data_IF_817690813431
#
_entry.id   IF_817690813431
#
_cell.length_a   1.000
_cell.length_b   1.000
_cell.length_c   1.000
_cell.angle_alpha   90.00
_cell.angle_beta   90.00
_cell.angle_gamma   90.00
#
_symmetry.space_group_name_H-M   'P 1'
#
loop_
_entity.id
_entity.type
_entity.pdbx_description
1 polymer ?
#
# COMPACT_ATOMS: atom_id res chain seq x y z
N UNK A 1 -7.63 -21.45 -6.91
CA UNK A 1 -7.53 -20.09 -6.78
C UNK A 1 -6.50 -19.18 -6.79
N UNK A 2 -5.44 -19.84 -6.78
CA UNK A 2 -3.49 -19.13 -6.20
C UNK A 2 -3.54 -18.35 -7.10
N UNK A 3 -3.78 -18.08 -8.43
CA UNK A 3 -2.83 -18.03 -9.96
C UNK A 3 -2.48 -16.61 -10.48
N UNK A 4 -4.03 -16.19 -10.58
CA UNK A 4 -3.95 -14.61 -10.80
C UNK A 4 -3.23 -13.56 -9.68
N UNK A 5 -3.64 -13.52 -8.58
CA UNK A 5 -3.24 -12.46 -8.37
C UNK A 5 -1.49 -11.98 -8.07
N UNK A 6 -0.98 -13.78 -8.14
CA UNK A 6 0.21 -14.26 -7.49
C UNK A 6 1.23 -13.67 -9.11
N UNK A 7 0.40 -14.12 -10.25
CA UNK A 7 1.14 -13.86 -11.41
C UNK A 7 1.26 -12.01 -11.75
N UNK A 8 0.00 -11.42 -11.36
CA UNK A 8 -0.10 -10.00 -11.57
C UNK A 8 1.21 -9.28 -10.51
N UNK A 9 1.49 -10.06 -9.07
CA UNK A 9 2.23 -9.36 -8.36
C UNK A 9 3.88 -9.88 -8.86
N UNK A 10 4.02 -10.88 -9.30
CA UNK A 10 5.66 -11.24 -9.70
C UNK A 10 5.61 -10.37 -10.99
N UNK A 11 4.65 -10.65 -12.39
CA UNK A 11 5.03 -10.40 -13.53
C UNK A 11 4.99 -8.91 -13.94
N UNK A 12 3.88 -7.80 -13.09
CA UNK A 12 3.59 -6.90 -13.34
C UNK A 12 3.91 -5.83 -11.99
N UNK A 13 3.27 -6.06 -10.80
CA UNK A 13 3.36 -5.18 -9.84
C UNK A 13 4.59 -4.67 -9.20
N UNK A 14 5.47 -5.98 -9.37
CA UNK A 14 6.97 -5.88 -8.59
C UNK A 14 7.65 -5.09 -9.36
N UNK A 15 7.57 -5.57 -10.40
CA UNK A 15 8.93 -4.81 -11.60
C UNK A 15 8.59 -3.09 -11.83
N UNK A 16 7.37 -2.83 -11.76
CA UNK A 16 6.65 -1.53 -11.54
C UNK A 16 7.08 -0.99 -10.69
N UNK A 17 7.21 -1.49 -9.35
CA UNK A 17 7.89 -0.83 -8.01
C UNK A 17 8.91 -1.10 -8.06
N UNK A 18 9.30 -1.80 -8.36
CA UNK A 18 11.29 -1.88 -8.31
C UNK A 18 11.46 -0.45 -9.17
N UNK A 19 10.69 -0.72 -10.62
CA UNK A 19 10.97 0.67 -12.07
C UNK A 19 10.80 2.00 -11.40
N UNK A 20 9.46 2.74 -10.48
CA UNK A 20 8.96 3.73 -10.29
C UNK A 20 9.39 4.01 -8.51
N UNK A 21 9.81 3.35 -7.52
CA UNK A 21 9.17 3.62 -6.39
C UNK A 21 10.73 2.92 -5.60
N UNK A 22 11.36 2.43 -5.94
CA UNK A 22 12.67 1.19 -5.00
C UNK A 22 13.67 2.32 -4.46
N UNK A 23 13.55 4.08 -5.52
CA UNK A 23 15.17 4.67 -4.93
C UNK A 23 14.58 5.06 -4.14
N UNK A 24 13.09 5.98 -4.00
CA UNK A 24 12.45 6.51 -3.06
C UNK A 24 12.11 5.61 -1.76
N UNK A 25 11.85 4.82 -1.64
CA UNK A 25 11.51 3.65 -0.53
C UNK A 25 13.01 3.31 -0.17
N UNK A 26 14.35 3.34 -0.88
CA UNK A 26 15.36 2.95 -0.29
C UNK A 26 15.91 4.61 0.44
N UNK A 27 15.62 5.67 0.21
CA UNK A 27 15.75 6.58 0.82
C UNK A 27 14.99 6.69 1.79
N UNK A 28 13.81 6.42 2.17
CA UNK A 28 13.17 6.77 3.48
C UNK A 28 13.41 5.83 4.65
N UNK A 29 13.70 4.48 4.29
CA UNK A 29 14.76 3.21 4.58
C UNK A 29 15.98 3.72 5.30
N UNK A 30 16.66 4.73 4.59
CA UNK A 30 17.97 4.76 5.12
C UNK A 30 17.57 6.16 6.05
N UNK A 31 16.62 7.26 6.39
CA UNK A 31 16.53 8.17 7.01
C UNK A 31 15.58 6.98 8.03
N UNK A 32 15.10 6.38 8.24
CA UNK A 32 14.61 5.50 9.66
C UNK A 32 15.68 4.64 9.71
N UNK A 33 16.96 4.37 9.55
CA UNK A 33 17.69 3.85 10.00
C UNK A 33 18.76 4.81 10.88
N UNK A 34 18.78 5.80 10.20
CA UNK A 34 19.51 6.95 10.48
C UNK A 34 18.86 7.60 12.06
N UNK A 35 17.16 7.18 12.02
CA UNK A 35 16.85 8.08 13.53
C UNK A 35 16.53 7.30 14.05
N UNK A 36 16.92 5.50 14.12
CA UNK A 36 17.17 4.42 15.08
C UNK A 36 18.58 4.16 15.60
N UNK A 37 19.68 5.10 15.10
CA UNK A 37 21.00 5.21 15.02
C UNK A 37 21.07 6.11 16.07
N UNK A 38 20.22 7.24 15.73
CA UNK A 38 20.61 8.54 16.87
C UNK A 38 19.67 8.80 18.05
N UNK A 39 18.62 7.68 18.09
CA UNK A 39 17.92 7.24 19.43
C UNK A 39 18.40 6.12 20.26
N UNK A 40 19.50 5.20 19.49
CA UNK A 40 19.92 4.43 20.19
C UNK A 40 21.67 4.80 21.15
N UNK A 41 21.35 4.80 22.16
CA UNK A 41 22.60 5.51 22.80
C UNK A 41 23.72 4.56 22.75
N UNK A 42 23.24 3.28 22.33
CA UNK A 42 24.29 2.16 22.63
C UNK A 42 24.58 1.70 21.45
N UNK A 43 26.04 1.16 21.16
CA UNK A 43 26.55 0.36 19.96
C UNK A 43 25.77 -1.16 19.32
N UNK A 44 24.33 -1.13 20.23
CA UNK A 44 23.87 -2.43 19.64
C UNK A 44 23.66 -2.23 18.31
N UNK A 45 23.85 -3.65 17.70
CA UNK A 45 23.45 -3.69 16.16
C UNK A 45 22.22 -3.88 16.06
N UNK A 46 21.85 -2.43 14.92
CA UNK A 46 20.13 -2.42 15.03
C UNK A 46 20.05 -3.60 13.89
N UNK A 47 18.61 -3.99 14.39
CA UNK A 47 17.81 -5.33 14.28
C UNK A 47 17.02 -5.00 12.96
N UNK A 48 17.29 -5.77 11.93
CA UNK A 48 16.87 -4.89 10.45
C UNK A 48 15.37 -5.63 10.55
N UNK A 49 15.18 -6.90 11.39
CA UNK A 49 13.56 -7.26 11.02
C UNK A 49 12.61 -6.13 11.81
N UNK A 50 12.89 -5.26 12.57
CA UNK A 50 12.10 -4.38 13.48
C UNK A 50 12.07 -3.18 12.55
N UNK A 51 13.20 -2.73 11.52
CA UNK A 51 13.09 -1.84 10.84
C UNK A 51 12.07 -2.03 9.45
N UNK A 52 12.37 -3.33 9.41
CA UNK A 52 11.27 -4.19 7.89
C UNK A 52 10.00 -3.77 8.47
N UNK A 53 9.62 -4.00 9.87
CA UNK A 53 8.52 -4.09 10.59
C UNK A 53 7.97 -2.84 10.36
N UNK A 54 8.34 -2.14 11.07
CA UNK A 54 8.19 -0.69 11.29
C UNK A 54 7.76 0.02 9.40
N UNK A 55 8.41 -0.07 8.93
CA UNK A 55 8.64 0.02 7.60
C UNK A 55 6.90 -0.55 6.64
N UNK A 56 6.44 -1.33 7.16
CA UNK A 56 5.68 -1.95 6.50
C UNK A 56 4.23 -1.74 7.68
N UNK A 57 4.59 -1.51 8.54
CA UNK A 57 2.86 -0.74 8.91
C UNK A 57 3.40 0.36 8.58
N UNK A 58 4.01 1.18 8.69
CA UNK A 58 3.83 2.59 8.04
C UNK A 58 3.12 2.88 6.64
N UNK A 59 4.16 1.96 6.08
CA UNK A 59 3.73 1.43 4.26
C UNK A 59 2.22 1.19 4.58
N UNK A 60 1.50 0.21 5.13
CA UNK A 60 0.22 0.06 5.15
C UNK A 60 -0.56 0.97 5.64
N UNK A 61 -0.43 2.04 6.14
CA UNK A 61 -1.07 3.45 6.43
C UNK A 61 -0.95 4.20 5.67
N UNK A 62 0.24 4.13 4.53
CA UNK A 62 -0.13 5.15 3.60
C UNK A 62 -0.92 4.60 2.23
N UNK A 63 -0.64 3.09 2.33
CA UNK A 63 -2.01 2.77 1.34
C UNK A 63 -3.53 2.80 1.75
N UNK A 64 -3.37 2.73 2.83
CA UNK A 64 -5.24 2.93 3.58
C UNK A 64 -4.93 3.98 3.28
N UNK A 65 -4.33 5.61 4.16
CA UNK A 65 -4.95 6.78 3.67
C UNK A 65 -4.42 7.53 2.49
N UNK A 66 -3.85 7.26 1.81
CA UNK A 66 -3.44 7.93 0.87
C UNK A 66 -3.72 7.55 -0.95
N UNK A 67 -3.19 6.06 -0.98
CA UNK A 67 -3.19 5.39 -1.65
C UNK A 67 -4.90 5.09 -2.37
N UNK A 68 -4.99 4.18 -1.53
CA UNK A 68 -6.59 3.59 -2.03
C UNK A 68 -7.81 4.35 -2.03
N UNK A 69 -7.60 5.18 -1.09
CA UNK A 69 -8.82 6.65 -1.22
C UNK A 69 -8.76 7.13 -2.54
N UNK A 70 -7.59 7.56 -2.82
CA UNK A 70 -7.29 8.12 -4.28
C UNK A 70 -7.63 7.48 -5.43
N UNK A 71 -7.87 6.17 -5.80
CA UNK A 71 -7.92 5.30 -6.86
C UNK A 71 -9.48 5.69 -7.17
N UNK A 72 -9.41 6.40 -8.72
CA UNK A 72 -10.59 7.22 -9.21
C UNK A 72 -11.43 5.54 -9.66
N UNK A 73 -10.82 4.33 -10.20
CA UNK A 73 -11.25 3.06 -10.63
C UNK A 73 -11.75 2.26 -9.39
N UNK A 74 -11.50 2.37 -7.96
CA UNK A 74 -12.63 2.00 -6.85
C UNK A 74 -13.43 3.11 -7.01
N UNK A 75 -13.21 4.64 -6.82
CA UNK A 75 -14.00 5.18 -6.31
C UNK A 75 -15.94 5.39 -7.15
N UNK A 76 -15.12 5.11 -8.68
CA UNK A 76 -16.24 5.08 -9.88
C UNK A 76 -17.08 4.09 -9.34
N UNK A 77 -16.77 2.37 -9.03
CA UNK A 77 -17.42 1.04 -8.56
C UNK A 77 -18.33 1.30 -7.49
N UNK A 78 -17.75 2.23 -7.05
CA UNK A 78 -18.92 2.67 -5.81
C UNK A 78 -19.95 3.46 -6.14
N UNK A 79 -20.21 4.29 -7.01
CA UNK A 79 -21.10 5.10 -7.05
C UNK A 79 -22.16 4.20 -8.04
N UNK A 80 -21.73 3.19 -8.82
CA UNK A 80 -22.68 2.54 -9.64
C UNK A 80 -23.78 1.76 -8.43
N UNK A 81 -23.16 1.54 -7.51
CA UNK A 81 -24.36 0.71 -6.20
C UNK A 81 -25.08 1.47 -5.93
N UNK A 82 -24.95 3.07 -5.97
CA UNK A 82 -26.05 4.13 -5.38
C UNK A 82 -27.14 4.30 -5.59
N UNK A 83 -26.58 4.20 -7.20
CA UNK A 83 -28.11 4.62 -8.28
C UNK A 83 -29.11 3.96 -8.92
N UNK A 84 -28.98 2.84 -7.99
CA UNK A 84 -30.39 2.00 -8.33
C UNK A 84 -31.31 1.28 -7.38
N UNK A 85 -32.46 2.18 -6.75
CA UNK A 85 -33.50 1.23 -6.35
C UNK A 85 -34.17 1.40 -7.88
N UNK A 86 -34.41 0.16 -7.83
CA UNK A 86 -35.14 -0.48 -9.24
C UNK A 86 -37.06 0.52 -9.31
N UNK A 87 -37.11 1.33 -9.76
CA UNK A 87 -38.45 1.17 -9.83
C UNK A 87 -38.93 0.37 -10.42
N UNK A 88 -40.28 -0.59 -10.33
CA UNK A 88 -40.97 -1.54 -10.84
C UNK A 88 -42.12 -2.04 -9.39
N UNK A 89 -43.42 -1.38 -9.21
CA UNK A 89 -44.42 -1.43 -10.30
C UNK A 89 -45.74 -0.16 -9.84
N UNK A 90 -46.06 0.90 -10.64
CA UNK A 90 -47.20 0.82 -10.72
C UNK A 90 -48.12 -0.28 -11.65
N UNK A 91 -49.19 -0.59 -11.13
CA UNK A 91 -50.45 -1.36 -11.74
C UNK A 91 -51.35 -2.11 -10.83
N UNK A 92 -52.51 -1.72 -10.09
CA UNK A 92 -53.59 -2.26 -10.28
C UNK A 92 -54.58 -1.25 -8.88
#
# INVERSE_FOLDING_TARGET
>A
MEDISFKIQLGVILPKMTEEISDPILKIFDELVGFIKSAESSDESINKDEIKEILIKDFEIFLDKKIIPESKLLQESSKDLEENPESENETE
#
